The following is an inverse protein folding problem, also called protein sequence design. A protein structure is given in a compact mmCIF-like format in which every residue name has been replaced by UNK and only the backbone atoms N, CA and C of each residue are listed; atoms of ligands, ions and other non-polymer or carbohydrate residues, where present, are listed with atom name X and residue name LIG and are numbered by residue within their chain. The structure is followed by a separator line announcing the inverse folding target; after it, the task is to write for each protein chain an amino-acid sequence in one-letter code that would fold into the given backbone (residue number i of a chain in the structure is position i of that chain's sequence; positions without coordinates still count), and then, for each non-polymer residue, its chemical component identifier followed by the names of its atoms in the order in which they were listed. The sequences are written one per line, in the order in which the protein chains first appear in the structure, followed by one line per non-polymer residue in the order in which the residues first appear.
data_IF_694351046830
#
_entry.id   IF_694351046830
#
_cell.length_a   1.000
_cell.length_b   1.000
_cell.length_c   1.000
_cell.angle_alpha   90.00
_cell.angle_beta   90.00
_cell.angle_gamma   90.00
#
_symmetry.space_group_name_H-M   'P 1'
#
loop_
_entity.id
_entity.type
_entity.pdbx_description
1 polymer ?
#
# COMPACT_ATOMS: atom_id res chain seq x y z
N UNK A 1 -3.98 10.79 17.75
CA UNK A 1 -3.34 11.17 16.83
C UNK A 1 -3.69 12.30 16.22
N UNK A 2 -5.30 12.85 15.81
CA UNK A 2 -5.05 14.25 15.75
C UNK A 2 -4.48 15.04 16.65
N UNK A 3 -4.43 15.45 18.05
CA UNK A 3 -3.57 15.67 18.97
C UNK A 3 -2.19 15.83 18.55
N UNK A 4 -1.73 15.21 18.23
CA UNK A 4 0.25 14.93 18.19
C UNK A 4 0.03 15.66 16.63
N UNK A 5 -0.40 15.77 15.46
CA UNK A 5 -0.41 16.37 14.59
C UNK A 5 -1.13 18.24 14.37
N UNK A 6 -1.67 17.73 15.46
CA UNK A 6 -2.53 19.77 15.97
C UNK A 6 -1.02 20.34 16.81
N UNK A 7 -0.38 19.57 17.74
CA UNK A 7 0.65 20.01 18.43
C UNK A 7 2.10 20.90 17.07
N UNK A 8 1.70 19.54 16.00
CA UNK A 8 3.27 19.85 15.22
C UNK A 8 2.55 20.70 14.30
N UNK A 9 1.52 20.72 14.11
CA UNK A 9 0.89 22.09 13.18
C UNK A 9 1.59 23.28 13.77
N UNK A 10 0.83 23.51 15.06
CA UNK A 10 1.35 24.71 16.25
C UNK A 10 2.88 24.90 16.30
N UNK A 11 3.65 23.89 16.10
CA UNK A 11 5.18 23.82 16.18
C UNK A 11 5.34 24.27 14.65
N UNK A 12 4.71 23.93 13.72
CA UNK A 12 5.56 24.78 12.07
C UNK A 12 5.12 25.99 12.28
N UNK A 13 3.70 26.80 12.44
CA UNK A 13 3.73 27.73 12.48
C UNK A 13 4.50 28.93 13.79
N UNK A 14 5.07 28.06 14.84
CA UNK A 14 6.11 28.86 15.15
C UNK A 14 7.25 28.86 14.85
N UNK A 15 7.60 27.87 14.27
CA UNK A 15 9.05 27.67 13.38
C UNK A 15 9.11 28.55 12.33
N UNK A 16 8.03 28.85 11.45
CA UNK A 16 8.19 29.82 10.15
C UNK A 16 7.63 31.24 10.71
N UNK A 17 7.24 31.31 12.18
CA UNK A 17 7.12 32.62 12.24
C UNK A 17 8.70 33.25 13.35
N UNK A 18 9.42 32.23 13.49
CA UNK A 18 10.56 32.58 14.15
C UNK A 18 11.60 32.70 12.84
N UNK A 19 10.99 32.58 11.54
CA UNK A 19 11.94 32.90 9.80
C UNK A 19 12.12 31.58 9.48
N UNK A 20 12.07 30.36 10.00
CA UNK A 20 12.36 29.10 9.40
C UNK A 20 10.78 28.78 8.54
N UNK A 21 10.48 29.44 7.29
CA UNK A 21 9.79 29.44 6.29
C UNK A 21 9.71 28.08 5.48
N UNK A 22 10.58 27.29 5.31
CA UNK A 22 10.68 26.08 5.49
C UNK A 22 10.04 25.07 5.78
N UNK A 23 9.66 25.24 7.01
CA UNK A 23 8.86 24.33 8.00
C UNK A 23 7.92 23.31 7.52
N UNK A 24 8.04 22.33 7.58
CA UNK A 24 6.79 21.65 7.06
C UNK A 24 6.54 20.28 7.83
N UNK A 25 5.53 19.59 7.53
CA UNK A 25 4.90 18.44 8.11
C UNK A 25 5.05 17.27 6.77
N UNK A 26 5.83 16.38 7.03
CA UNK A 26 6.15 15.21 5.93
C UNK A 26 5.28 13.82 7.02
N UNK A 27 4.70 13.49 5.52
CA UNK A 27 3.79 11.72 5.82
C UNK A 27 2.29 11.97 7.09
N UNK A 28 2.51 13.54 6.98
CA UNK A 28 1.04 13.55 8.02
C UNK A 28 0.06 13.61 7.35
N UNK A 29 -0.02 12.93 5.89
CA UNK A 29 -1.29 13.13 4.69
C UNK A 29 -1.64 11.63 5.26
N UNK A 30 -2.63 10.93 5.02
CA UNK A 30 -3.43 9.94 4.98
C UNK A 30 -2.64 8.86 3.78
N UNK A 31 -2.91 9.80 2.88
CA UNK A 31 -2.64 9.57 1.38
C UNK A 31 -0.98 8.66 0.96
N UNK A 32 -0.33 9.56 1.70
CA UNK A 32 1.14 9.44 1.71
C UNK A 32 1.72 7.91 2.26
N UNK A 33 1.18 7.68 3.17
CA UNK A 33 2.15 5.88 3.65
C UNK A 33 0.93 5.04 4.27
N UNK A 34 -0.30 5.57 3.69
CA UNK A 34 -1.14 4.41 4.29
C UNK A 34 -1.58 4.18 5.31
N UNK A 35 -1.61 4.95 6.05
CA UNK A 35 -1.90 5.20 7.93
C UNK A 35 -0.80 4.87 8.61
N UNK A 36 0.61 4.64 8.25
CA UNK A 36 1.50 4.51 9.48
C UNK A 36 1.87 5.17 9.89
N UNK A 37 1.59 5.81 11.19
CA UNK A 37 1.41 6.72 12.27
C UNK A 37 2.23 7.47 12.63
N UNK A 38 3.56 7.56 11.61
CA UNK A 38 4.56 8.17 11.74
C UNK A 38 4.68 9.19 10.30
N UNK A 39 4.58 10.85 11.28
CA UNK A 39 4.77 11.81 10.41
C UNK A 39 6.19 12.49 11.23
N UNK A 40 7.25 13.33 10.04
CA UNK A 40 7.77 14.02 10.76
C UNK A 40 7.84 15.65 10.45
N UNK A 41 8.60 16.26 11.31
CA UNK A 41 8.70 17.87 11.00
C UNK A 41 10.08 18.19 10.72
N UNK A 42 10.12 18.35 9.47
CA UNK A 42 11.00 19.07 8.29
C UNK A 42 11.33 20.68 8.94
N UNK A 43 12.67 21.04 8.74
CA UNK A 43 12.84 22.47 8.80
C UNK A 43 13.33 22.61 7.60
N UNK A 44 13.34 21.45 6.65
CA UNK A 44 13.79 22.29 5.21
C UNK A 44 13.23 21.39 4.27
N UNK A 45 13.44 20.96 3.27
CA UNK A 45 12.81 20.29 2.41
C UNK A 45 13.46 19.06 2.30
N UNK A 46 12.69 17.61 2.15
CA UNK A 46 12.69 16.41 2.46
C UNK A 46 14.03 15.94 1.44
N UNK A 47 14.58 16.74 -0.03
CA UNK A 47 15.40 15.93 -0.47
C UNK A 47 16.66 16.44 0.20
N UNK A 48 17.08 17.71 1.24
CA UNK A 48 18.37 17.82 2.06
C UNK A 48 18.16 16.66 3.12
N UNK A 49 17.56 15.35 3.56
CA UNK A 49 17.14 14.43 4.57
C UNK A 49 17.31 13.44 4.11
N UNK A 50 17.75 12.98 2.57
CA UNK A 50 17.39 12.33 1.43
C UNK A 50 15.98 11.29 1.80
N UNK A 51 14.52 12.33 1.67
CA UNK A 51 13.39 12.06 2.00
C UNK A 51 13.04 11.84 0.57
N UNK A 52 12.36 10.86 0.11
CA UNK A 52 11.50 10.91 -1.61
C UNK A 52 10.23 12.45 -1.45
N UNK A 53 10.25 13.13 -2.51
CA UNK A 53 8.84 14.09 -2.13
C UNK A 53 7.78 13.89 -1.86
N UNK A 54 7.34 12.83 -2.71
CA UNK A 54 6.00 11.73 -2.91
C UNK A 54 6.27 10.28 -2.62
N UNK A 55 6.53 10.03 -1.52
CA UNK A 55 6.11 8.49 -1.02
C UNK A 55 5.05 7.89 -1.14
N UNK A 56 5.18 6.97 -2.45
CA UNK A 56 3.58 6.50 -2.97
C UNK A 56 3.73 4.96 -2.53
N UNK A 57 2.47 4.72 -1.34
CA UNK A 57 2.62 3.23 -0.72
C UNK A 57 2.56 2.15 -2.34
N UNK A 58 3.73 0.90 -2.21
CA UNK A 58 3.94 0.11 -3.33
C UNK A 58 2.80 -0.64 -3.23
N UNK A 59 1.61 -0.51 -2.16
CA UNK A 59 0.72 -1.98 -1.98
C UNK A 59 -0.45 -1.44 -2.92
N UNK A 60 -0.57 -0.04 -3.61
CA UNK A 60 -1.34 0.13 -4.21
C UNK A 60 -1.29 -0.72 -5.95
N UNK A 61 -0.12 -1.60 -5.89
CA UNK A 61 0.34 -2.07 -7.19
C UNK A 61 -0.32 -3.64 -6.81
N UNK A 62 -0.92 -4.21 -5.75
CA UNK A 62 -0.82 -5.81 -5.75
C UNK A 62 -2.60 -6.10 -6.11
N UNK A 63 -3.44 -5.01 -6.22
CA UNK A 63 -4.82 -5.36 -7.06
C UNK A 63 -4.48 -6.33 -8.28
N UNK A 64 -3.50 -5.87 -8.98
CA UNK A 64 -3.22 -6.89 -10.74
C UNK A 64 -2.96 -8.49 -10.23
N UNK A 65 -1.77 -8.28 -9.42
CA UNK A 65 -1.75 -10.02 -8.96
C UNK A 65 -2.52 -10.55 -8.54
N UNK A 66 -3.20 -10.19 -7.24
CA UNK A 66 -4.65 -10.86 -6.80
C UNK A 66 -5.73 -11.79 -7.58
N UNK A 67 -5.57 -10.82 -8.22
CA UNK A 67 -6.75 -11.36 -9.89
C UNK A 67 -5.89 -12.87 -10.73
N UNK A 68 -4.83 -12.31 -10.56
CA UNK A 68 -4.67 -13.14 -12.03
C UNK A 68 -3.94 -14.90 -11.13
N UNK A 69 -4.11 -14.44 -10.05
CA UNK A 69 -3.98 -15.66 -8.61
C UNK A 69 -5.37 -16.52 -8.33
N UNK A 70 -6.70 -15.60 -8.71
CA UNK A 70 -8.18 -16.15 -8.51
C UNK A 70 -8.09 -16.54 -10.13
N UNK A 71 -7.70 -15.94 -10.95
CA UNK A 71 -8.01 -16.93 -12.32
C UNK A 71 -7.09 -17.82 -12.30
N UNK A 72 -5.91 -18.13 -12.11
CA UNK A 72 -4.87 -19.08 -12.38
C UNK A 72 -5.74 -20.40 -11.62
N UNK A 73 -6.59 -19.96 -9.85
CA UNK A 73 -6.82 -20.88 -9.37
C UNK A 73 -8.70 -21.43 -9.79
N UNK A 74 -8.95 -20.91 -10.36
CA UNK A 74 -10.00 -21.20 -11.16
C UNK A 74 -9.96 -22.03 -12.50
N UNK A 75 -9.23 -22.13 -13.06
CA UNK A 75 -8.64 -22.55 -14.06
C UNK A 75 -7.66 -23.80 -13.93
N UNK A 76 -7.29 -24.12 -12.90
CA UNK A 76 -6.70 -25.15 -11.89
C UNK A 76 -8.05 -25.99 -11.66
N UNK A 77 -8.82 -25.61 -10.59
CA UNK A 77 -9.57 -26.37 -10.18
C UNK A 77 -11.10 -26.66 -11.50
N UNK A 78 -11.12 -26.09 -12.48
CA UNK A 78 -12.22 -26.46 -13.52
C UNK A 78 -11.10 -27.44 -14.46
N UNK A 79 -9.67 -27.65 -14.89
CA UNK A 79 -9.11 -28.94 -15.57
C UNK A 79 -9.05 -29.87 -14.83
N UNK A 80 -8.94 -29.55 -13.06
CA UNK A 80 -9.11 -30.86 -12.14
C UNK A 80 -10.56 -31.50 -12.46
N UNK A 81 -11.60 -30.68 -12.54
CA UNK A 81 -12.56 -31.60 -12.31
C UNK A 81 -12.63 -32.21 -13.82
N UNK A 82 -12.52 -31.65 -14.72
CA UNK A 82 -12.61 -32.28 -16.11
C UNK A 82 -12.08 -33.38 -16.53
N UNK A 83 -10.78 -33.47 -15.91
CA UNK A 83 -9.75 -34.54 -15.64
C UNK A 83 -10.51 -35.72 -14.55
N UNK A 84 -10.91 -35.62 -13.97
CA UNK A 84 -11.61 -36.12 -12.84
C UNK A 84 -13.00 -37.04 -13.68
N UNK A 85 -13.39 -36.00 -14.09
CA UNK A 85 -14.64 -36.65 -15.19
C UNK A 85 -14.02 -38.26 -15.89
N UNK A 86 -13.29 -37.81 -17.02
CA UNK A 86 -12.96 -38.96 -17.88
C UNK A 86 -11.95 -39.65 -17.57
N UNK A 87 -11.91 -39.72 -16.03
CA UNK A 87 -11.44 -41.23 -15.69
C UNK A 87 -12.49 -41.90 -15.25
N UNK A 88 -13.72 -41.24 -14.63
CA UNK A 88 -14.61 -42.41 -14.71
C UNK A 88 -15.30 -43.36 -15.59
N UNK A 89 -15.11 -42.48 -16.78
CA UNK A 89 -15.73 -43.37 -18.12
C UNK A 89 -14.73 -44.43 -18.17
N UNK A 90 -13.77 -44.61 -17.94
CA UNK A 90 -12.76 -45.70 -18.12
C UNK A 90 -12.60 -46.84 -17.32
N UNK A 91 -13.93 -46.80 -16.34
CA UNK A 91 -13.92 -48.22 -15.85
C UNK A 91 -15.17 -48.49 -15.89
N UNK A 92 -16.24 -48.27 -16.66
CA UNK A 92 -17.57 -49.08 -16.54
C UNK A 92 -17.71 -49.65 -18.21
N UNK A 93 -16.65 -50.10 -18.61
CA UNK A 93 -16.04 -51.00 -20.35
C UNK A 93 -15.27 -51.60 -19.88
N UNK A 94 -15.73 -52.59 -18.61
CA UNK A 94 -14.60 -53.55 -18.59
C UNK A 94 -15.59 -54.36 -17.50
N UNK A 95 -16.24 -55.31 -17.75
CA UNK A 95 -16.99 -56.23 -16.95
C UNK A 95 -17.90 -56.65 -17.94
#
# INVERSE_FOLDING_TARGET
MRELKQRAARRVDQLQAAGETRASLYGADEQMLGGLNAFFLLVDRPEVYGLPPDPKMPTRHLVPGTLFTMLGALVVGLVSLFNFRDRRAGEVDES
#
